data_IF_326527111838
#
_entry.id   IF_326527111838
#
_cell.length_a   1.000
_cell.length_b   1.000
_cell.length_c   1.000
_cell.angle_alpha   90.00
_cell.angle_beta   90.00
_cell.angle_gamma   90.00
#
_symmetry.space_group_name_H-M   'P 1'
#
loop_
_entity.id
_entity.type
_entity.pdbx_description
1 polymer ?
#
# COMPACT_ATOMS: atom_id res chain seq x y z
N UNK A 1 -3.18 3.84 -74.85
CA UNK A 1 -3.55 4.31 -74.14
C UNK A 1 -3.82 3.31 -72.70
N UNK A 2 -4.06 1.84 -72.74
CA UNK A 2 -4.19 0.99 -72.06
C UNK A 2 -2.80 0.96 -70.62
N UNK A 3 -1.66 1.04 -71.66
CA UNK A 3 -0.40 1.00 -70.68
C UNK A 3 -0.27 2.21 -69.59
N UNK A 4 -0.84 3.36 -69.76
CA UNK A 4 -1.08 4.14 -68.50
C UNK A 4 -1.95 4.08 -67.65
N UNK A 5 -3.12 3.28 -67.71
CA UNK A 5 -4.20 2.88 -66.59
C UNK A 5 -3.81 1.62 -66.12
N UNK A 6 -3.01 1.00 -66.47
CA UNK A 6 -2.63 -0.15 -65.72
C UNK A 6 -1.37 0.73 -64.60
N UNK A 7 -0.38 1.34 -65.08
CA UNK A 7 0.74 2.07 -64.09
C UNK A 7 0.25 2.63 -63.11
N UNK A 8 -1.15 3.95 -63.63
CA UNK A 8 -1.59 4.31 -62.04
C UNK A 8 -2.61 3.67 -61.28
N UNK A 9 -2.74 2.31 -61.88
CA UNK A 9 -3.83 1.69 -60.84
C UNK A 9 -3.01 0.89 -60.11
N UNK A 10 -1.70 0.19 -60.14
CA UNK A 10 -0.97 -0.40 -59.42
C UNK A 10 -0.46 0.82 -58.29
N UNK A 11 -0.02 1.94 -58.78
CA UNK A 11 0.58 2.69 -58.30
C UNK A 11 -0.67 3.43 -56.94
N UNK A 12 -1.93 3.29 -57.35
CA UNK A 12 -2.64 4.04 -56.83
C UNK A 12 -3.09 2.28 -55.47
N UNK A 13 -2.93 0.96 -55.48
CA UNK A 13 -3.09 0.18 -55.28
C UNK A 13 -2.00 -0.15 -53.95
N UNK A 14 -0.75 0.33 -54.60
CA UNK A 14 0.38 -0.02 -53.88
C UNK A 14 0.15 1.17 -52.79
N UNK A 15 -0.09 2.11 -53.00
CA UNK A 15 -0.17 3.18 -52.02
C UNK A 15 -1.12 2.98 -50.82
N UNK A 16 -2.53 2.50 -51.36
CA UNK A 16 -3.83 2.29 -50.27
C UNK A 16 -2.91 0.88 -49.58
N UNK A 17 -2.66 -0.10 -50.30
CA UNK A 17 -1.89 -0.94 -49.66
C UNK A 17 -0.72 -0.74 -48.59
N UNK A 18 0.40 0.44 -48.95
CA UNK A 18 1.40 0.94 -48.04
C UNK A 18 1.17 1.62 -46.93
N UNK A 19 -0.33 2.67 -47.02
CA UNK A 19 -0.92 3.63 -46.45
C UNK A 19 -1.94 2.50 -45.11
N UNK A 20 -2.31 1.60 -45.60
CA UNK A 20 -3.08 0.15 -44.71
C UNK A 20 -1.89 0.03 -44.14
N UNK A 21 -1.02 -0.84 -44.81
CA UNK A 21 -0.13 -1.89 -43.89
C UNK A 21 0.95 -0.61 -42.58
N UNK A 22 1.00 0.77 -43.20
CA UNK A 22 1.53 1.64 -42.60
C UNK A 22 0.77 1.97 -41.18
N UNK A 23 -0.88 2.40 -41.26
CA UNK A 23 -2.09 2.85 -40.37
C UNK A 23 -1.78 1.25 -39.79
N UNK A 24 -1.34 0.08 -39.98
CA UNK A 24 -1.76 -1.49 -38.94
C UNK A 24 -0.54 -1.49 -38.61
N UNK A 25 0.82 -1.26 -38.84
CA UNK A 25 2.09 -1.14 -38.31
C UNK A 25 1.72 -0.43 -36.84
N UNK A 26 1.86 0.83 -37.46
CA UNK A 26 1.75 2.18 -36.63
C UNK A 26 0.48 2.31 -35.32
N UNK A 27 -0.13 1.18 -35.27
CA UNK A 27 -1.90 0.61 -34.51
C UNK A 27 -0.93 -0.36 -33.58
N UNK A 28 -0.25 -1.27 -34.38
CA UNK A 28 0.49 -2.12 -33.15
C UNK A 28 1.09 -1.56 -32.24
N UNK A 29 2.30 -0.66 -32.78
CA UNK A 29 3.01 -0.46 -32.05
C UNK A 29 2.99 0.64 -31.06
N UNK A 30 1.92 1.30 -31.22
CA UNK A 30 1.06 2.32 -30.28
C UNK A 30 0.57 1.08 -29.09
N UNK A 31 -0.18 -0.21 -29.51
CA UNK A 31 -0.80 -1.09 -28.84
C UNK A 31 0.22 -1.57 -27.85
N UNK A 32 1.54 -2.02 -28.31
CA UNK A 32 2.48 -2.55 -27.92
C UNK A 32 2.82 -1.67 -26.83
N UNK A 33 3.31 -0.54 -26.95
CA UNK A 33 3.88 1.01 -25.79
C UNK A 33 2.89 0.57 -25.41
N UNK A 34 1.45 0.76 -24.92
CA UNK A 34 0.64 1.07 -24.53
C UNK A 34 0.72 0.04 -22.95
N UNK A 35 0.78 -1.33 -24.35
CA UNK A 35 1.01 -2.39 -22.99
C UNK A 35 1.97 -2.53 -22.22
N UNK A 36 3.25 -1.72 -22.12
CA UNK A 36 4.15 -1.89 -21.72
C UNK A 36 4.08 -0.66 -20.82
N UNK A 37 3.76 0.17 -21.20
CA UNK A 37 3.84 1.32 -20.04
C UNK A 37 3.02 0.56 -19.04
N UNK A 38 1.45 0.02 -19.26
CA UNK A 38 0.85 -0.26 -18.20
C UNK A 38 1.53 -1.37 -17.28
N UNK A 39 2.27 -2.19 -17.87
CA UNK A 39 3.16 -3.08 -16.71
C UNK A 39 4.18 -2.33 -15.79
N UNK A 40 4.45 -1.34 -16.80
CA UNK A 40 5.32 -0.58 -15.90
C UNK A 40 4.71 -0.03 -14.71
N UNK A 41 3.61 0.95 -14.86
CA UNK A 41 2.50 1.48 -14.11
C UNK A 41 2.39 0.35 -12.96
N UNK A 42 2.06 -0.76 -13.33
CA UNK A 42 1.47 -2.01 -12.17
C UNK A 42 2.35 -1.84 -11.13
N UNK A 43 3.41 -2.65 -11.76
CA UNK A 43 5.18 -3.21 -11.16
C UNK A 43 5.33 -1.33 -10.16
N UNK A 44 5.21 -0.47 -10.61
CA UNK A 44 5.22 0.83 -9.82
C UNK A 44 4.39 0.95 -8.68
N UNK A 45 2.97 0.77 -8.70
CA UNK A 45 1.96 0.78 -7.97
C UNK A 45 2.22 -0.29 -6.85
N UNK A 46 2.50 -1.37 -7.04
CA UNK A 46 2.68 -2.14 -6.16
C UNK A 46 3.79 -2.08 -5.18
N UNK A 47 4.96 -1.68 -5.98
CA UNK A 47 6.17 -1.56 -5.56
C UNK A 47 6.06 -0.30 -4.51
N UNK A 48 5.13 0.53 -4.60
CA UNK A 48 5.06 1.88 -3.66
C UNK A 48 4.02 1.12 -2.73
N UNK A 49 3.14 0.53 -2.97
CA UNK A 49 2.40 -0.26 -1.72
C UNK A 49 3.15 -1.00 -1.03
N UNK A 50 4.36 -1.80 -1.43
CA UNK A 50 5.07 -2.37 -0.47
C UNK A 50 5.92 -1.43 0.22
N UNK A 51 6.31 -0.78 -0.21
CA UNK A 51 7.10 0.76 0.61
C UNK A 51 6.13 1.03 1.58
N UNK A 52 5.26 1.96 1.66
CA UNK A 52 4.13 1.98 2.55
C UNK A 52 3.93 0.89 3.54
N UNK A 53 3.34 -0.19 2.85
CA UNK A 53 3.25 -1.58 3.86
C UNK A 53 4.76 -2.01 4.77
N UNK A 54 6.00 -2.03 4.08
CA UNK A 54 7.44 -1.85 5.15
C UNK A 54 6.87 -1.03 6.41
N UNK A 55 6.57 0.55 6.09
CA UNK A 55 6.45 1.29 6.96
C UNK A 55 5.31 1.31 8.14
N UNK A 56 4.50 0.48 7.84
CA UNK A 56 3.18 0.23 8.81
C UNK A 56 3.59 -1.41 9.63
N UNK A 57 4.26 -1.97 9.00
CA UNK A 57 4.71 -3.26 9.47
C UNK A 57 6.22 -2.96 10.44
N UNK A 58 7.03 -2.16 10.00
CA UNK A 58 7.99 -1.82 10.94
C UNK A 58 7.71 -0.90 12.42
N UNK A 59 6.28 -0.13 11.74
CA UNK A 59 5.96 0.84 13.21
C UNK A 59 5.33 -0.24 14.50
N UNK A 60 4.71 -1.29 13.44
CA UNK A 60 4.00 -1.86 14.88
C UNK A 60 5.10 -2.95 15.76
N UNK A 61 5.84 -3.36 15.06
CA UNK A 61 6.76 -3.96 15.51
C UNK A 61 7.37 -3.43 16.66
N UNK A 62 8.09 -2.40 15.89
CA UNK A 62 8.38 -1.69 17.09
C UNK A 62 7.31 -1.47 18.62
N UNK A 63 6.37 -0.98 18.02
CA UNK A 63 5.12 -1.08 19.15
C UNK A 63 5.09 -2.00 20.17
N UNK A 64 4.98 -3.02 19.67
CA UNK A 64 5.60 -4.32 20.29
C UNK A 64 6.32 -4.17 21.17
N UNK A 65 7.73 -4.00 20.85
CA UNK A 65 8.98 -3.60 21.80
C UNK A 65 8.75 -3.07 22.39
N UNK A 66 8.31 -1.84 22.83
CA UNK A 66 8.23 -1.01 23.38
C UNK A 66 7.34 -0.63 24.28
N UNK A 67 6.15 -1.69 23.59
CA UNK A 67 4.86 -2.06 25.11
C UNK A 67 5.67 -2.69 26.04
N UNK A 68 6.47 -3.50 25.71
CA UNK A 68 7.39 -4.82 26.81
C UNK A 68 7.98 -4.37 27.36
N UNK A 69 8.79 -2.68 27.14
CA UNK A 69 9.95 -2.83 27.97
C UNK A 69 9.31 -1.43 29.26
N UNK A 70 8.09 -0.58 28.54
CA UNK A 70 7.37 -0.11 29.98
C UNK A 70 8.09 1.37 30.16
N UNK A 71 9.35 1.49 30.07
CA UNK A 71 10.07 2.58 30.14
C UNK A 71 11.26 2.56 29.41
N UNK A 72 11.68 3.03 28.86
CA UNK A 72 12.61 4.03 27.74
C UNK A 72 13.92 4.72 28.24
N UNK A 73 15.12 4.49 27.73
CA UNK A 73 16.28 5.37 28.62
C UNK A 73 16.90 5.94 28.14
N UNK A 74 17.22 7.54 26.79
CA UNK A 74 17.60 7.91 26.31
C UNK A 74 18.96 8.05 26.26
N UNK A 75 19.58 7.62 27.74
CA UNK A 75 21.20 7.84 27.99
C UNK A 75 22.08 6.65 27.69
N UNK A 76 21.09 5.79 27.64
CA UNK A 76 21.17 4.11 27.65
C UNK A 76 21.61 3.98 26.07
N UNK A 77 21.47 4.97 25.21
CA UNK A 77 21.37 4.89 23.74
C UNK A 77 19.82 3.74 23.43
N UNK A 78 18.83 4.00 24.25
CA UNK A 78 17.31 3.56 24.05
C UNK A 78 16.44 4.23 22.46
N UNK A 79 16.05 3.72 21.87
CA UNK A 79 14.83 4.62 21.31
C UNK A 79 13.85 4.15 21.06
N UNK A 80 12.64 5.30 21.07
CA UNK A 80 11.42 4.76 20.86
C UNK A 80 11.16 5.38 19.47
N UNK A 81 10.08 5.12 19.36
CA UNK A 81 9.37 5.34 17.60
C UNK A 81 7.75 5.69 17.53
N UNK A 82 8.46 6.54 16.43
CA UNK A 82 7.14 7.43 15.84
C UNK A 82 6.57 7.13 14.42
N UNK A 83 5.27 7.29 14.32
CA UNK A 83 4.91 6.75 12.54
C UNK A 83 5.69 8.31 11.86
N UNK A 84 6.66 7.67 10.70
CA UNK A 84 6.96 8.96 10.07
C UNK A 84 5.77 9.16 9.26
N UNK A 85 5.95 10.57 9.10
CA UNK A 85 5.05 11.09 7.84
C UNK A 85 5.45 10.08 6.44
N UNK A 86 4.29 9.49 6.13
CA UNK A 86 4.96 8.88 4.45
C UNK A 86 4.07 9.56 3.48
N UNK A 87 4.45 9.92 2.17
CA UNK A 87 3.89 10.69 1.16
C UNK A 87 3.10 9.57 0.59
N UNK A 88 1.56 9.67 0.75
CA UNK A 88 0.92 8.99 -0.12
C UNK A 88 0.32 9.64 -1.66
N UNK A 89 1.08 10.98 -2.20
CA UNK A 89 0.53 11.11 -3.57
C UNK A 89 1.27 10.44 -4.61
N UNK A 90 2.44 9.83 -4.54
CA UNK A 90 2.62 8.92 -5.08
C UNK A 90 1.84 7.67 -5.37
N UNK A 91 1.40 7.00 -4.48
CA UNK A 91 0.54 5.65 -4.39
C UNK A 91 -0.87 5.93 -5.17
N UNK A 92 -1.18 7.25 -4.77
CA UNK A 92 -2.92 7.85 -5.36
C UNK A 92 -2.49 8.11 -6.96
N UNK A 93 -1.22 8.73 -7.35
CA UNK A 93 -1.35 8.98 -8.59
C UNK A 93 -0.88 8.04 -9.52
N UNK A 94 0.06 7.01 -8.97
CA UNK A 94 -0.17 6.21 -9.69
C UNK A 94 -1.30 5.13 -10.40
N UNK A 95 -1.91 5.36 -8.82
CA UNK A 95 -3.71 4.57 -8.88
C UNK A 95 -4.47 4.68 -9.79
N UNK A 96 -4.57 6.38 -10.02
CA UNK A 96 -5.15 7.08 -11.37
C UNK A 96 -4.89 6.89 -12.41
N UNK A 97 -3.40 6.95 -12.94
CA UNK A 97 -3.09 6.20 -14.02
C UNK A 97 -3.62 5.51 -14.85
N UNK A 98 -3.04 4.35 -13.46
CA UNK A 98 -3.87 2.39 -13.56
C UNK A 98 -5.36 2.92 -13.78
N UNK A 99 -6.03 3.69 -13.12
CA UNK A 99 -7.65 3.86 -13.35
C UNK A 99 -7.76 4.09 -15.12
N UNK A 100 -7.59 4.91 -15.43
CA UNK A 100 -7.31 5.18 -16.86
C UNK A 100 -7.04 4.62 -17.81
N UNK A 101 -5.98 3.48 -17.50
CA UNK A 101 -5.53 2.48 -18.72
C UNK A 101 -6.19 1.20 -18.27
N UNK A 102 -7.88 1.14 -17.47
CA UNK A 102 -9.05 0.05 -17.21
C UNK A 102 -8.45 -0.73 -16.34
N UNK A 103 -7.19 -0.78 -15.87
CA UNK A 103 -6.18 -1.91 -15.41
C UNK A 103 -6.76 -2.57 -13.88
N UNK A 104 -6.82 -0.81 -12.96
CA UNK A 104 -7.36 -1.22 -11.27
C UNK A 104 -8.91 -1.75 -11.82
N UNK A 105 -9.21 -2.94 -11.20
CA UNK A 105 -10.44 -2.98 -11.49
C UNK A 105 -11.95 -2.82 -11.03
N UNK A 106 -11.81 -2.74 -9.57
CA UNK A 106 -12.89 -2.65 -8.69
C UNK A 106 -12.92 -1.57 -7.53
N UNK A 107 -14.29 -1.68 -7.41
CA UNK A 107 -14.50 -0.34 -6.04
C UNK A 107 -13.65 -0.69 -4.85
N UNK A 108 -12.96 -2.02 -4.89
CA UNK A 108 -12.45 -2.12 -2.91
C UNK A 108 -11.12 -1.69 -3.20
N UNK A 109 -10.19 -1.70 -4.61
CA UNK A 109 -9.22 -1.17 -4.80
C UNK A 109 -9.20 0.67 -4.59
N UNK A 110 -10.11 1.02 -5.06
CA UNK A 110 -10.33 2.73 -4.95
C UNK A 110 -10.57 2.90 -3.52
N UNK A 111 -11.07 1.77 -2.82
CA UNK A 111 -11.88 2.36 -1.22
C UNK A 111 -10.17 2.01 -0.71
N UNK A 112 -9.47 0.92 -0.94
CA UNK A 112 -8.04 1.01 0.42
C UNK A 112 -7.55 1.89 -0.45
N UNK A 113 -6.84 2.41 -1.47
CA UNK A 113 -6.15 2.98 -1.70
C UNK A 113 -6.67 4.72 -0.89
N UNK A 114 -8.10 5.19 -1.51
CA UNK A 114 -8.19 6.11 -0.57
C UNK A 114 -8.39 6.55 0.83
N UNK A 115 -8.62 5.07 1.45
CA UNK A 115 -8.45 5.07 3.10
C UNK A 115 -7.63 4.93 3.48
N UNK A 116 -6.28 4.01 3.14
CA UNK A 116 -4.81 4.01 3.62
C UNK A 116 -4.62 5.32 4.19
N UNK A 117 -4.39 6.63 3.36
CA UNK A 117 -3.66 7.94 4.41
C UNK A 117 -4.61 8.17 5.52
N UNK A 118 -6.09 7.91 5.12
CA UNK A 118 -7.02 8.43 6.60
C UNK A 118 -6.57 7.55 7.67
N UNK A 119 -6.54 6.47 7.43
CA UNK A 119 -6.03 5.22 8.39
C UNK A 119 -4.67 5.86 9.08
N UNK A 120 -3.66 5.93 8.04
CA UNK A 120 -1.96 6.06 9.01
C UNK A 120 -2.22 7.60 9.55
N UNK A 121 -3.08 8.58 8.72
CA UNK A 121 -3.24 10.28 9.20
C UNK A 121 -3.59 10.14 10.92
N UNK A 122 -4.66 8.69 11.42
CA UNK A 122 -5.10 8.75 12.23
C UNK A 122 -4.30 7.61 13.68
N UNK A 123 -3.65 6.98 13.01
CA UNK A 123 -2.44 6.00 13.87
C UNK A 123 -1.90 7.45 14.40
N UNK A 124 -1.36 8.61 13.39
CA UNK A 124 -0.46 9.23 13.84
C UNK A 124 -0.86 10.08 14.80
N UNK A 125 -1.76 10.31 14.80
CA UNK A 125 -2.80 11.65 16.06
C UNK A 125 -3.29 10.61 17.12
N UNK A 126 -2.94 9.93 17.03
CA UNK A 126 -3.54 8.55 18.14
C UNK A 126 -2.10 8.24 18.96
N UNK A 127 -1.14 8.32 18.09
CA UNK A 127 0.11 8.20 18.65
C UNK A 127 0.72 8.99 19.81
N UNK A 128 0.24 10.21 19.10
CA UNK A 128 0.41 11.48 20.32
C UNK A 128 -0.14 10.72 21.40
N UNK A 129 1.19 11.58 22.29
CA UNK A 129 0.93 10.77 24.27
C UNK A 129 1.28 9.47 24.67
N UNK A 130 1.54 8.44 23.20
CA UNK A 130 2.44 7.02 24.06
C UNK A 130 3.59 6.81 24.61
N UNK A 131 4.09 7.73 24.16
CA UNK A 131 5.45 7.88 24.49
C UNK A 131 5.68 9.57 25.42
N UNK A 132 5.85 9.10 27.06
CA UNK A 132 6.24 10.30 27.86
C UNK A 132 6.92 10.48 28.68
N UNK A 133 7.52 12.03 28.41
CA UNK A 133 8.22 12.18 29.74
C UNK A 133 8.24 11.96 30.99
N UNK A 134 9.16 11.36 31.52
CA UNK A 134 9.02 11.22 33.42
C UNK A 134 9.06 12.51 33.84
N UNK A 135 9.93 12.91 33.76
CA UNK A 135 10.34 14.50 34.55
C UNK A 135 10.74 15.39 33.48
N UNK A 136 11.07 16.42 33.81
CA UNK A 136 11.20 17.44 32.68
C UNK A 136 12.52 17.68 32.06
N UNK A 137 13.41 17.01 33.71
CA UNK A 137 14.58 16.88 33.63
C UNK A 137 15.03 15.56 33.15
N UNK A 138 14.28 14.37 32.71
CA UNK A 138 14.95 13.16 32.73
C UNK A 138 14.88 12.58 31.30
N UNK A 139 15.78 12.06 31.06
CA UNK A 139 16.14 11.37 29.45
C UNK A 139 15.08 9.97 29.80
N UNK A 140 14.41 9.43 30.61
CA UNK A 140 13.56 8.83 30.95
C UNK A 140 12.16 8.67 30.33
N UNK A 141 11.40 7.85 29.25
CA UNK A 141 10.37 7.72 29.30
C UNK A 141 9.62 7.17 29.32
N UNK A 142 7.98 6.88 30.19
CA UNK A 142 6.58 5.63 30.11
C UNK A 142 6.46 5.82 28.83
N UNK A 143 6.02 4.63 28.62
CA UNK A 143 5.34 3.74 26.98
C UNK A 143 3.75 3.59 27.64
N UNK A 144 2.80 4.67 27.33
CA UNK A 144 1.17 4.41 28.05
C UNK A 144 1.24 2.78 27.15
N UNK A 145 0.19 2.18 27.99
CA UNK A 145 -0.40 1.06 27.46
C UNK A 145 -1.53 1.24 26.48
N UNK A 146 -2.58 2.38 27.35
CA UNK A 146 -3.22 1.87 26.27
C UNK A 146 -3.38 3.10 25.19
N UNK A 147 -2.94 3.97 24.83
CA UNK A 147 -2.57 4.14 23.53
C UNK A 147 -1.67 3.30 22.61
N UNK A 148 -0.79 2.76 22.97
CA UNK A 148 -0.32 1.82 22.58
C UNK A 148 -1.15 0.85 21.77
N UNK A 149 -2.23 -0.23 22.56
CA UNK A 149 -3.07 -1.13 22.51
C UNK A 149 -4.09 -0.20 21.26
N UNK A 150 -4.57 1.12 21.47
CA UNK A 150 -5.57 1.63 20.41
C UNK A 150 -4.94 2.03 18.38
N UNK A 151 -3.57 2.29 18.69
CA UNK A 151 -2.79 2.58 17.96
C UNK A 151 -2.74 1.29 16.93
N UNK A 152 -2.19 -0.35 18.05
CA UNK A 152 -2.39 -1.32 17.62
C UNK A 152 -3.51 -1.77 16.85
N UNK A 153 -4.37 -1.02 17.42
CA UNK A 153 -6.16 -1.40 16.68
C UNK A 153 -6.36 -1.36 15.69
N UNK A 154 -5.72 -0.10 15.13
CA UNK A 154 -5.97 0.47 13.71
C UNK A 154 -4.74 0.08 13.00
N UNK A 155 -3.21 -0.28 13.08
CA UNK A 155 -2.31 -1.41 12.57
C UNK A 155 -2.72 -2.58 12.15
N UNK A 156 -3.29 -3.01 13.32
CA UNK A 156 -4.10 -4.84 12.64
C UNK A 156 -5.04 -4.74 11.29
N UNK A 157 -5.70 -3.99 11.50
CA UNK A 157 -6.75 -3.59 10.02
C UNK A 157 -5.98 -2.99 9.16
N UNK A 158 -5.17 -2.26 8.95
CA UNK A 158 -4.17 -1.56 7.83
C UNK A 158 -3.38 -3.04 7.62
N UNK A 159 -2.19 -3.94 8.21
CA UNK A 159 -1.61 -4.77 8.05
C UNK A 159 -2.53 -5.37 7.82
N UNK A 160 -3.35 -6.60 7.78
CA UNK A 160 -4.49 -7.52 7.38
C UNK A 160 -4.23 -7.05 5.70
N UNK A 161 -4.91 -6.14 5.80
CA UNK A 161 -5.88 -5.50 4.20
C UNK A 161 -4.59 -5.37 3.69
N UNK A 162 -2.96 -5.08 3.65
CA UNK A 162 -2.09 -4.25 2.81
C UNK A 162 -1.53 -5.46 2.24
N UNK A 163 -1.18 -6.78 3.18
CA UNK A 163 -1.19 -7.87 2.65
C UNK A 163 -2.10 -8.69 1.84
N UNK A 164 -2.82 -8.27 2.19
CA UNK A 164 -3.82 -9.24 0.80
C UNK A 164 -4.02 -8.18 -0.17
N UNK A 165 -3.73 -6.81 -0.24
CA UNK A 165 -3.73 -6.36 -1.29
C UNK A 165 -2.61 -6.28 -2.32
N UNK A 166 -1.74 -6.83 -1.74
CA UNK A 166 -0.45 -7.12 -2.46
C UNK A 166 -0.13 -8.28 -3.37
N UNK A 167 -0.96 -9.62 -2.09
CA UNK A 167 -1.10 -10.64 -2.26
C UNK A 167 -2.15 -10.53 -3.72
N UNK A 168 -3.34 -10.26 -3.51
CA UNK A 168 -4.37 -10.74 -4.44
C UNK A 168 -4.17 -9.67 -5.53
N UNK A 169 -3.61 -8.61 -5.34
CA UNK A 169 -3.36 -7.69 -6.92
C UNK A 169 -4.90 -7.22 -7.20
N UNK A 170 -5.37 -7.42 -8.43
CA UNK A 170 -6.44 -7.17 -9.42
C UNK A 170 -7.43 -8.20 -8.39
N UNK A 171 -7.45 -8.69 -7.66
CA UNK A 171 -8.53 -9.58 -7.09
C UNK A 171 -9.03 -9.34 -5.72
N UNK A 172 -8.29 -8.42 -5.41
CA UNK A 172 -8.61 -8.00 -4.02
C UNK A 172 -9.98 -7.21 -3.75
N UNK A 173 -10.24 -7.65 -2.74
CA UNK A 173 -11.87 -7.48 -2.18
C UNK A 173 -11.70 -6.84 -0.97
N UNK A 174 -12.50 -6.61 -0.18
CA UNK A 174 -12.52 -6.27 1.19
C UNK A 174 -13.85 -7.64 2.10
N UNK A 175 -12.84 -8.31 2.77
CA UNK A 175 -13.39 -9.38 3.46
C UNK A 175 -14.45 -9.19 4.66
N UNK A 176 -15.82 -8.88 4.58
CA UNK A 176 -16.59 -8.20 5.46
C UNK A 176 -16.96 -9.92 6.50
N UNK A 177 -16.70 -10.83 5.72
CA UNK A 177 -17.06 -11.88 6.74
C UNK A 177 -15.88 -12.65 8.01
N UNK A 178 -14.92 -11.99 7.41
CA UNK A 178 -13.77 -11.92 8.29
C UNK A 178 -13.68 -11.68 9.61
N UNK A 179 -14.09 -11.88 10.83
CA UNK A 179 -13.91 -11.23 11.84
C UNK A 179 -12.68 -10.23 12.63
N UNK A 180 -12.75 -9.58 13.24
CA UNK A 180 -11.70 -8.61 13.35
C UNK A 180 -10.92 -9.46 14.58
N UNK A 181 -11.24 -10.61 15.88
CA UNK A 181 -10.06 -11.31 15.89
C UNK A 181 -9.85 -12.43 15.08
N UNK A 182 -10.12 -12.74 14.25
CA UNK A 182 -9.71 -13.66 13.06
C UNK A 182 -8.22 -12.67 12.74
N UNK A 183 -8.70 -11.39 12.18
CA UNK A 183 -7.49 -11.25 11.59
C UNK A 183 -6.57 -10.34 12.67
N UNK A 184 -6.62 -10.33 14.04
CA UNK A 184 -5.63 -9.92 15.01
C UNK A 184 -5.18 -10.96 14.56
N UNK A 185 -5.23 -12.54 15.35
CA UNK A 185 -4.71 -13.30 15.30
C UNK A 185 -3.79 -13.88 14.38
N UNK A 186 -4.35 -14.06 13.34
CA UNK A 186 -3.40 -13.29 11.72
C UNK A 186 -2.28 -12.85 11.71
N UNK A 187 -2.30 -10.99 11.87
CA UNK A 187 -1.75 -10.49 12.04
C UNK A 187 -0.49 -10.54 13.53
N UNK A 188 -0.95 -11.40 14.43
CA UNK A 188 -0.22 -11.00 15.84
C UNK A 188 0.87 -12.75 15.18
N UNK A 189 0.64 -13.45 14.83
CA UNK A 189 0.85 -14.42 14.64
C UNK A 189 2.28 -14.69 13.60
N UNK A 190 1.86 -13.59 12.11
CA UNK A 190 2.58 -13.51 11.15
C UNK A 190 3.86 -12.62 11.49
N UNK A 191 4.06 -11.74 12.64
CA UNK A 191 4.89 -11.12 13.45
C UNK A 191 5.68 -11.86 14.28
N UNK A 192 5.35 -13.26 14.52
CA UNK A 192 5.78 -13.54 15.58
C UNK A 192 5.71 -13.27 17.52
N UNK A 193 4.48 -12.27 17.17
CA UNK A 193 3.87 -11.59 18.73
C UNK A 193 2.79 -12.44 19.48
N UNK A 194 3.11 -14.06 19.01
CA UNK A 194 2.13 -15.03 19.82
C UNK A 194 2.44 -15.14 21.15
N UNK A 195 2.18 -14.97 22.23
CA UNK A 195 2.01 -14.57 23.13
C UNK A 195 2.78 -13.24 24.23
N UNK A 196 3.15 -12.36 23.44
CA UNK A 196 3.45 -11.38 23.78
C UNK A 196 2.61 -10.86 24.79
N UNK A 197 3.24 -9.73 25.47
CA UNK A 197 2.14 -8.45 26.78
C UNK A 197 1.36 -7.70 25.45
N UNK A 198 1.33 -7.48 24.16
CA UNK A 198 0.99 -6.87 23.91
C UNK A 198 -0.53 -7.25 23.12
N UNK A 199 -0.35 -8.46 23.03
CA UNK A 199 -1.14 -9.53 22.20
C UNK A 199 -2.20 -9.88 23.21
N UNK A 200 -1.88 -10.38 24.22
CA UNK A 200 -2.85 -10.50 25.45
C UNK A 200 -3.36 -9.37 25.96
N UNK A 201 -3.24 -8.49 26.63
CA UNK A 201 -3.33 -6.93 26.85
C UNK A 201 -4.42 -6.32 25.48
N UNK A 202 -4.42 -6.66 24.17
CA UNK A 202 -5.03 -6.24 22.98
C UNK A 202 -5.92 -6.87 22.71
N UNK A 203 -6.35 -8.30 22.92
CA UNK A 203 -7.25 -9.41 22.89
C UNK A 203 -8.12 -9.20 24.35
N UNK A 204 -7.58 -8.45 25.62
CA UNK A 204 -8.43 -8.23 26.44
C UNK A 204 -9.03 -7.22 26.57
N UNK A 205 -8.97 -6.26 25.18
CA UNK A 205 -9.46 -5.27 25.44
C UNK A 205 -10.52 -4.83 24.25
N UNK A 206 -10.01 -5.56 23.20
CA UNK A 206 -10.78 -5.41 21.72
C UNK A 206 -11.40 -6.75 21.33
N UNK A 207 -11.48 -8.19 21.70
CA UNK A 207 -11.62 -9.10 21.62
C UNK A 207 -12.17 -10.43 22.08
#
# INVERSE_FOLDING_TARGET
MEHFIGEGFWSIMGALIGAFLGAFFGFITSAFLDYRRNIKLERAFYNETRFIYGHVESFFKRIADEYEKRKIDLDQGEKYSAPHKVDFSVFSELHLELYKTRKIPNYDHRRFVQNVKIQWDKVRDMDKGRVRRLNDDSYMHWVDHAPSLEVSYYLVDLLYYFEFFDKEKYKFKFRGDVSFKDKSFKVFEKYGLMNSSLQKGFFEAFC
#
